data_IF_512695273685
#
_entry.id   IF_512695273685
#
_cell.length_a   1.000
_cell.length_b   1.000
_cell.length_c   1.000
_cell.angle_alpha   90.00
_cell.angle_beta   90.00
_cell.angle_gamma   90.00
#
_symmetry.space_group_name_H-M   'P 1'
#
loop_
_entity.id
_entity.type
_entity.pdbx_description
1 polymer ?
#
# COMPACT_ATOMS: atom_id res chain seq x y z
N UNK A 1 24.16 -35.99 -21.21
CA UNK A 1 23.77 -34.31 -22.15
C UNK A 1 22.67 -34.28 -21.67
N UNK A 2 22.66 -34.94 -19.85
CA UNK A 2 21.09 -34.79 -19.59
C UNK A 2 21.15 -33.35 -18.46
N UNK A 3 22.49 -32.44 -17.97
CA UNK A 3 23.10 -32.18 -17.22
C UNK A 3 22.77 -30.45 -17.35
N UNK A 4 22.70 -30.12 -19.10
CA UNK A 4 22.13 -28.81 -19.48
C UNK A 4 20.93 -28.33 -19.65
N UNK A 5 19.95 -29.30 -19.38
CA UNK A 5 18.96 -29.30 -19.68
C UNK A 5 18.13 -28.68 -18.07
N UNK A 6 18.64 -29.22 -16.70
CA UNK A 6 18.11 -28.45 -15.98
C UNK A 6 18.65 -27.45 -15.25
N UNK A 7 20.00 -27.10 -16.24
CA UNK A 7 20.10 -25.49 -15.73
C UNK A 7 19.43 -24.91 -16.17
N UNK A 8 19.34 -24.89 -18.04
CA UNK A 8 18.14 -24.05 -17.96
C UNK A 8 16.51 -24.00 -17.23
N UNK A 9 15.80 -24.93 -17.09
CA UNK A 9 15.03 -24.93 -16.44
C UNK A 9 14.56 -24.24 -15.16
N UNK A 10 16.16 -24.08 -14.30
CA UNK A 10 16.15 -23.61 -13.03
C UNK A 10 16.22 -21.91 -13.15
N UNK A 11 17.38 -21.58 -14.25
CA UNK A 11 16.83 -20.20 -15.23
C UNK A 11 15.73 -19.48 -15.10
N UNK A 12 15.18 -21.00 -15.97
CA UNK A 12 13.97 -19.99 -16.22
C UNK A 12 12.35 -20.02 -15.08
N UNK A 13 12.91 -21.02 -13.99
CA UNK A 13 11.70 -20.61 -12.73
C UNK A 13 12.17 -19.58 -11.71
N UNK A 14 13.75 -19.07 -11.91
CA UNK A 14 14.16 -17.92 -11.08
C UNK A 14 13.54 -16.95 -11.88
N UNK A 15 13.76 -16.54 -12.94
CA UNK A 15 13.07 -15.43 -13.87
C UNK A 15 11.72 -15.19 -13.22
N UNK A 16 10.65 -16.36 -13.03
CA UNK A 16 9.29 -16.28 -12.58
C UNK A 16 8.67 -15.37 -11.40
N UNK A 17 9.69 -15.74 -10.28
CA UNK A 17 9.88 -15.08 -8.52
C UNK A 17 10.26 -13.41 -8.83
N UNK A 18 11.07 -13.03 -10.07
CA UNK A 18 11.43 -11.57 -9.93
C UNK A 18 10.19 -10.51 -10.83
N UNK A 19 9.08 -11.07 -11.09
CA UNK A 19 8.34 -10.09 -12.05
C UNK A 19 6.73 -10.02 -11.29
N UNK A 20 6.41 -9.64 -9.66
CA UNK A 20 5.57 -9.08 -9.61
C UNK A 20 5.35 -7.90 -9.72
N UNK A 21 5.35 -7.14 -10.78
CA UNK A 21 4.72 -6.03 -11.14
C UNK A 21 2.77 -6.30 -10.74
N UNK A 22 2.21 -4.77 -10.34
CA UNK A 22 1.09 -4.45 -10.20
C UNK A 22 -0.09 -5.50 -11.51
N UNK A 23 -0.80 -6.37 -10.98
CA UNK A 23 -1.52 -7.36 -11.69
C UNK A 23 -2.23 -6.75 -12.33
N UNK A 24 -3.07 -5.95 -11.89
CA UNK A 24 -4.32 -5.56 -12.10
C UNK A 24 -4.15 -3.89 -12.79
N UNK A 25 -5.25 -3.63 -12.80
CA UNK A 25 -5.69 -2.42 -13.25
C UNK A 25 -5.90 -1.45 -11.87
N UNK A 26 -5.35 -0.55 -11.61
CA UNK A 26 -5.55 0.15 -10.17
C UNK A 26 -6.31 1.50 -10.55
N UNK A 27 -7.21 2.23 -9.82
CA UNK A 27 -7.83 3.92 -9.99
C UNK A 27 -7.98 4.15 -8.32
N UNK A 28 -6.95 4.60 -8.20
CA UNK A 28 -7.52 5.32 -6.49
C UNK A 28 -7.29 7.09 -6.38
N UNK A 29 -8.64 7.31 -5.63
CA UNK A 29 -9.02 8.77 -5.26
C UNK A 29 -8.95 8.44 -4.31
N UNK A 30 -7.92 8.91 -3.46
CA UNK A 30 -7.29 9.61 -2.30
C UNK A 30 -8.07 10.87 -1.98
N UNK A 31 -9.16 10.62 -0.76
CA UNK A 31 -9.18 12.45 0.01
C UNK A 31 -8.00 12.69 1.22
N UNK A 32 -8.04 13.75 1.06
CA UNK A 32 -7.17 14.51 2.03
C UNK A 32 -7.62 15.70 2.24
N UNK A 33 -7.34 16.51 3.74
CA UNK A 33 -8.23 18.11 3.68
C UNK A 33 -7.77 19.23 2.94
N UNK A 34 -6.11 18.98 3.10
CA UNK A 34 -5.41 20.03 2.20
C UNK A 34 -4.30 19.57 1.87
N UNK A 35 -4.01 20.30 0.68
CA UNK A 35 -2.94 20.57 0.24
C UNK A 35 -1.22 20.77 0.49
N UNK A 36 -1.54 21.32 1.65
CA UNK A 36 -0.60 21.81 2.68
C UNK A 36 -0.18 21.09 3.63
N UNK A 37 -0.97 20.32 3.69
CA UNK A 37 -0.76 19.40 5.31
C UNK A 37 0.10 17.98 4.47
N UNK A 38 0.85 17.12 5.83
CA UNK A 38 1.43 15.89 5.77
C UNK A 38 0.37 14.62 4.94
N UNK A 39 -1.20 14.73 5.25
CA UNK A 39 -1.57 13.81 4.55
C UNK A 39 -1.84 13.75 2.74
N UNK A 40 -1.79 14.98 2.06
CA UNK A 40 -1.06 15.62 0.96
C UNK A 40 -0.02 14.76 0.06
N UNK A 41 0.80 15.26 1.57
CA UNK A 41 2.24 14.44 1.02
C UNK A 41 2.50 12.72 1.14
N UNK A 42 1.94 12.23 2.37
CA UNK A 42 1.93 10.94 1.91
C UNK A 42 0.45 10.27 0.66
N UNK A 43 -0.50 10.96 0.61
CA UNK A 43 -1.11 10.56 -0.30
C UNK A 43 -0.10 10.58 -1.57
N UNK A 44 0.53 11.47 -2.19
CA UNK A 44 1.16 11.71 -3.00
C UNK A 44 2.43 10.99 -3.14
N UNK A 45 3.04 10.31 -2.23
CA UNK A 45 4.03 9.61 -2.21
C UNK A 45 3.18 7.95 -2.51
N UNK A 46 1.81 7.65 -1.99
CA UNK A 46 1.59 6.56 -2.47
C UNK A 46 0.91 6.18 -3.12
N UNK A 47 0.53 7.45 -4.36
CA UNK A 47 0.99 7.30 -5.80
C UNK A 47 2.03 7.02 -6.53
N UNK A 48 3.27 7.79 -6.23
CA UNK A 48 4.40 7.81 -6.55
C UNK A 48 4.96 6.39 -6.69
N UNK A 49 4.73 5.71 -5.21
CA UNK A 49 5.50 4.12 -5.14
C UNK A 49 4.57 3.13 -6.30
N UNK A 50 3.19 3.42 -6.28
CA UNK A 50 2.68 2.51 -7.42
C UNK A 50 2.50 2.54 -8.55
N UNK A 51 2.88 3.90 -9.32
CA UNK A 51 3.53 4.02 -10.55
C UNK A 51 4.98 3.74 -10.29
N UNK A 52 5.82 3.93 -9.74
CA UNK A 52 7.21 2.47 -9.68
C UNK A 52 7.00 1.61 -10.46
N UNK A 53 5.64 0.70 -9.60
CA UNK A 53 5.98 -0.77 -10.08
C UNK A 53 5.23 -1.01 -11.58
N UNK A 54 4.31 0.17 -11.54
CA UNK A 54 3.46 0.00 -13.65
C UNK A 54 4.60 0.63 -14.59
N UNK A 55 5.54 1.55 -13.82
CA UNK A 55 6.64 1.80 -14.86
C UNK A 55 7.49 0.68 -14.88
N UNK A 56 8.15 -0.09 -13.83
CA UNK A 56 8.70 -1.17 -14.29
C UNK A 56 8.31 -2.44 -15.44
N UNK A 57 6.86 -2.91 -14.72
CA UNK A 57 5.87 -3.44 -15.76
C UNK A 57 5.89 -3.18 -17.01
N UNK A 58 5.76 -1.69 -17.63
CA UNK A 58 5.60 -1.61 -18.51
C UNK A 58 7.21 -1.21 -19.35
N UNK A 59 8.05 -1.67 -18.95
CA UNK A 59 9.11 -1.47 -19.28
C UNK A 59 9.60 -3.45 -19.48
N UNK A 60 8.68 -4.24 -19.18
CA UNK A 60 8.70 -5.67 -19.28
C UNK A 60 7.66 -6.03 -20.41
N UNK A 61 7.31 -5.15 -21.27
CA UNK A 61 5.62 -5.31 -22.00
C UNK A 61 4.15 -5.68 -21.28
N UNK A 62 4.04 -5.48 -20.00
CA UNK A 62 2.85 -4.53 -18.90
C UNK A 62 2.16 -4.02 -19.88
N UNK A 63 0.69 -3.79 -19.93
CA UNK A 63 -0.32 -3.30 -20.50
C UNK A 63 -1.00 -2.51 -18.73
N UNK A 64 -1.07 -3.10 -18.15
CA UNK A 64 -1.64 -2.44 -16.71
C UNK A 64 -1.79 -1.09 -16.45
N UNK A 65 -2.64 -0.23 -15.93
CA UNK A 65 -3.15 1.03 -15.75
C UNK A 65 -3.05 1.21 -14.40
N UNK A 66 -2.04 2.57 -14.26
CA UNK A 66 -2.97 3.41 -12.90
C UNK A 66 -3.55 4.64 -12.68
N UNK A 67 -4.56 4.83 -12.29
CA UNK A 67 -5.10 6.40 -12.44
C UNK A 67 -5.14 6.68 -10.41
N UNK A 68 -4.12 7.65 -10.24
CA UNK A 68 -3.96 8.17 -8.77
C UNK A 68 -4.56 9.83 -8.72
N UNK A 69 -5.55 9.93 -8.07
CA UNK A 69 -5.96 11.28 -8.09
C UNK A 69 -6.38 11.42 -6.41
N UNK A 70 -5.71 12.85 -6.30
CA UNK A 70 -5.88 12.84 -4.85
C UNK A 70 -7.15 13.94 -4.48
N UNK A 71 -8.19 14.52 -3.95
CA UNK A 71 -9.36 14.98 -3.51
C UNK A 71 -9.24 15.78 -2.60
N UNK A 72 -9.95 16.79 -2.33
CA UNK A 72 -9.42 17.91 -1.34
C UNK A 72 -11.21 17.63 -0.55
N UNK A 73 -11.17 17.79 0.73
CA UNK A 73 -12.25 17.88 1.89
C UNK A 73 -12.34 18.97 2.72
N UNK A 74 -13.03 19.98 3.12
CA UNK A 74 -13.44 20.90 4.16
C UNK A 74 -12.97 20.29 5.21
N UNK A 75 -13.54 19.32 5.63
CA UNK A 75 -13.20 18.59 6.91
C UNK A 75 -12.75 16.95 7.13
N UNK A 76 -11.88 16.21 7.91
CA UNK A 76 -11.71 15.48 8.02
C UNK A 76 -12.90 13.93 8.18
N UNK A 77 -14.17 14.83 9.02
CA UNK A 77 -15.25 14.77 9.03
C UNK A 77 -16.14 13.91 8.36
N UNK A 78 -15.93 14.91 7.10
CA UNK A 78 -16.69 14.76 5.54
C UNK A 78 -16.05 13.59 4.99
N UNK A 79 -14.56 13.52 4.83
CA UNK A 79 -14.14 12.74 4.20
C UNK A 79 -13.88 10.99 4.86
N UNK A 80 -14.09 11.28 6.27
CA UNK A 80 -14.39 9.80 6.70
C UNK A 80 -15.85 9.34 6.61
N UNK A 81 -16.74 10.22 6.87
CA UNK A 81 -17.98 10.35 6.20
C UNK A 81 -18.01 9.46 4.60
N UNK A 82 -17.56 9.89 4.47
CA UNK A 82 -17.49 9.40 2.01
C UNK A 82 -16.60 7.97 2.06
N UNK A 83 -15.59 7.86 3.12
CA UNK A 83 -15.25 6.69 2.96
C UNK A 83 -16.51 5.68 3.97
N UNK A 84 -16.66 5.93 5.12
CA UNK A 84 -17.95 5.07 5.68
C UNK A 84 -19.06 4.65 4.64
N UNK A 85 -19.70 5.66 3.53
CA UNK A 85 -20.96 5.69 3.05
C UNK A 85 -20.36 4.72 1.69
N UNK A 86 -18.88 4.73 1.40
CA UNK A 86 -18.42 3.95 0.18
C UNK A 86 -18.71 5.24 -0.98
N UNK A 87 -18.64 6.33 -0.67
CA UNK A 87 -18.74 7.54 -1.82
C UNK A 87 -17.21 7.73 -2.23
N UNK A 88 -16.66 7.76 -1.37
CA UNK A 88 -15.15 7.26 -1.51
C UNK A 88 -13.90 6.49 -1.34
N UNK A 89 -12.99 5.73 -1.87
CA UNK A 89 -12.50 4.44 -0.94
C UNK A 89 -11.31 4.36 -0.75
N UNK A 90 -10.68 5.70 -0.61
CA UNK A 90 -9.75 5.96 0.25
C UNK A 90 -9.41 7.41 0.94
N UNK A 91 -8.87 7.90 2.36
CA UNK A 91 -8.22 8.87 2.14
C UNK A 91 -7.35 8.53 3.45
N UNK A 92 -6.40 9.55 3.55
CA UNK A 92 -5.09 9.79 4.54
C UNK A 92 -6.04 10.72 5.85
N UNK A 93 -5.95 10.04 6.82
CA UNK A 93 -6.16 11.28 7.62
C UNK A 93 -5.52 11.44 9.02
N UNK A 94 -5.54 11.95 10.02
CA UNK A 94 -4.58 12.12 11.24
C UNK A 94 -6.20 11.36 12.23
N UNK A 95 -4.85 10.23 12.90
CA UNK A 95 -5.57 9.13 13.98
C UNK A 95 -6.09 9.96 15.06
N UNK A 96 -5.78 10.89 15.31
CA UNK A 96 -6.81 11.95 16.70
C UNK A 96 -7.96 12.04 16.01
N UNK A 97 -8.18 12.10 14.69
CA UNK A 97 -10.00 12.27 13.90
C UNK A 97 -11.09 11.24 14.17
N UNK A 98 -10.05 9.91 14.37
CA UNK A 98 -10.82 8.92 14.52
C UNK A 98 -11.35 8.74 16.06
N UNK A 99 -10.64 9.65 17.07
CA UNK A 99 -10.82 8.60 18.47
C UNK A 99 -12.61 9.56 18.97
N UNK A 100 -12.70 10.38 18.06
CA UNK A 100 -14.12 10.64 18.80
C UNK A 100 -15.39 10.25 18.49
N UNK A 101 -14.98 9.41 17.33
CA UNK A 101 -15.57 8.68 16.59
C UNK A 101 -16.39 7.41 17.36
N UNK A 102 -18.16 6.97 16.85
CA UNK A 102 -18.48 5.49 17.40
C UNK A 102 -17.54 4.75 16.87
N UNK A 103 -17.41 3.46 17.52
CA UNK A 103 -16.84 2.38 16.66
C UNK A 103 -17.19 1.91 15.26
N UNK A 104 -17.07 2.39 14.25
CA UNK A 104 -16.91 1.95 13.29
C UNK A 104 -16.91 0.54 12.35
N UNK A 105 -17.59 -0.03 11.95
CA UNK A 105 -17.71 -1.31 11.35
C UNK A 105 -17.53 -1.69 9.61
N UNK A 106 -17.53 -0.34 9.30
CA UNK A 106 -17.11 0.05 7.95
C UNK A 106 -15.71 0.77 7.48
N UNK A 107 -15.36 0.95 8.19
CA UNK A 107 -13.56 1.59 7.92
C UNK A 107 -12.58 0.75 8.05
N UNK A 108 -11.97 0.74 7.84
CA UNK A 108 -10.48 -0.52 7.85
C UNK A 108 -9.36 0.70 7.50
N UNK A 109 -8.02 0.32 8.30
CA UNK A 109 -6.86 0.38 8.42
C UNK A 109 -6.00 -0.16 6.71
N UNK A 110 -5.59 0.30 6.12
CA UNK A 110 -4.54 -0.15 5.15
C UNK A 110 -2.72 0.00 5.73
N UNK A 111 -2.38 1.28 5.97
CA UNK A 111 -1.35 1.45 6.42
C UNK A 111 -1.88 2.39 7.71
N UNK A 112 -0.63 2.18 8.58
CA UNK A 112 -0.20 3.66 9.45
C UNK A 112 1.26 4.45 9.18
N UNK A 113 1.04 5.45 9.53
CA UNK A 113 2.33 6.26 9.25
C UNK A 113 3.03 7.40 10.39
N UNK A 114 3.66 6.93 11.23
CA UNK A 114 4.46 7.58 12.33
C UNK A 114 5.24 8.75 11.87
N UNK A 115 4.62 9.46 11.17
CA UNK A 115 5.55 10.65 10.75
C UNK A 115 5.96 11.58 11.39
N UNK A 116 5.75 13.05 11.23
CA UNK A 116 5.43 14.12 11.98
C UNK A 116 4.39 13.88 13.29
N UNK A 117 3.37 13.64 12.97
CA UNK A 117 2.28 13.32 13.30
C UNK A 117 2.10 11.49 13.12
N UNK A 118 1.13 11.15 14.05
CA UNK A 118 0.18 9.63 13.67
C UNK A 118 -0.60 9.78 12.24
N UNK A 119 -0.68 9.09 11.34
CA UNK A 119 -1.46 9.28 10.23
C UNK A 119 -2.46 8.13 10.02
N UNK A 120 -3.49 7.83 9.28
CA UNK A 120 -3.66 6.27 8.75
C UNK A 120 -3.86 6.67 7.51
N UNK A 121 -4.05 5.75 6.45
CA UNK A 121 -4.10 5.54 4.97
C UNK A 121 -5.54 4.07 5.75
N UNK A 122 -6.75 4.94 5.72
CA UNK A 122 -8.06 4.32 6.14
C UNK A 122 -9.12 3.89 4.12
N UNK A 123 -9.80 2.96 3.96
CA UNK A 123 -10.37 2.53 2.99
C UNK A 123 -12.04 1.92 3.66
N UNK A 124 -12.75 1.34 2.80
CA UNK A 124 -14.15 0.97 3.30
C UNK A 124 -13.71 -0.79 2.82
N UNK A 125 -14.32 -1.37 3.89
CA UNK A 125 -14.21 -2.83 4.35
C UNK A 125 -14.98 -3.45 2.83
N UNK A 126 -15.35 -3.07 1.78
CA UNK A 126 -16.14 -3.47 0.73
C UNK A 126 -14.98 -3.15 -0.46
N UNK A 127 -13.89 -2.48 -0.42
CA UNK A 127 -12.79 -2.49 -1.73
C UNK A 127 -12.10 -4.19 -1.41
N UNK A 128 -12.18 -4.52 -2.52
CA UNK A 128 -11.36 -5.75 -3.21
C UNK A 128 -10.43 -5.51 -2.09
N UNK A 129 -9.96 -7.33 -0.96
CA UNK A 129 -8.76 -7.73 -1.04
C UNK A 129 -8.16 -7.64 -1.47
N UNK A 130 -7.97 -8.04 -2.58
CA UNK A 130 -6.89 -8.63 -3.80
C UNK A 130 -6.25 -6.83 -4.19
N UNK A 131 -7.30 -6.01 -4.25
CA UNK A 131 -6.59 -4.10 -4.59
C UNK A 131 -5.87 -3.65 -3.68
N UNK A 132 -6.12 -4.08 -2.69
CA UNK A 132 -5.54 -3.48 -1.17
C UNK A 132 -4.18 -4.29 -0.92
N UNK A 133 -3.78 -5.92 -0.83
CA UNK A 133 -3.04 -6.33 -1.40
C UNK A 133 -2.14 -5.80 -2.02
N UNK A 134 -2.47 -5.79 -3.43
CA UNK A 134 -1.67 -5.00 -4.39
C UNK A 134 -1.09 -3.36 -3.74
N UNK A 135 -2.02 -3.13 -3.44
CA UNK A 135 -1.50 -1.57 -2.82
C UNK A 135 -0.47 -1.78 -1.77
N UNK A 136 -0.22 -2.55 -0.48
CA UNK A 136 0.78 -3.02 0.18
C UNK A 136 1.85 -3.06 -0.83
N UNK A 137 2.02 -4.41 -1.08
CA UNK A 137 2.98 -4.61 -1.75
C UNK A 137 3.33 -3.57 -2.74
N UNK A 138 2.54 -2.63 -3.54
CA UNK A 138 3.36 -1.98 -4.20
C UNK A 138 4.14 -0.61 -3.09
N UNK A 139 3.50 0.02 -2.09
CA UNK A 139 3.97 0.58 -1.26
C UNK A 139 5.32 0.04 -0.57
N UNK A 140 5.24 -1.55 -0.05
CA UNK A 140 6.07 -1.81 0.94
C UNK A 140 7.41 -2.76 0.21
N UNK A 141 7.18 -3.48 -1.05
CA UNK A 141 8.10 -3.37 -2.25
C UNK A 141 9.15 -2.29 -2.29
N UNK A 142 8.61 -0.60 -1.74
CA UNK A 142 9.63 0.16 -2.40
C UNK A 142 10.06 1.14 -1.44
N UNK A 143 9.42 0.51 0.02
CA UNK A 143 10.05 1.27 1.05
C UNK A 143 11.12 2.03 1.23
N UNK A 144 12.27 1.77 0.96
CA UNK A 144 13.71 2.41 0.89
C UNK A 144 13.00 3.53 -0.32
N UNK A 145 12.94 3.70 -1.03
CA UNK A 145 12.42 5.16 -2.08
C UNK A 145 11.46 5.46 -1.08
N UNK A 146 10.53 4.93 -0.68
CA UNK A 146 9.07 5.75 0.63
C UNK A 146 9.68 6.31 1.52
N UNK A 147 11.38 6.08 2.73
CA UNK A 147 11.74 6.81 3.44
C UNK A 147 12.68 7.88 2.88
N UNK A 148 13.22 7.94 1.69
CA UNK A 148 13.63 9.17 1.25
C UNK A 148 13.15 10.06 0.28
N UNK A 149 11.63 9.70 0.51
CA UNK A 149 10.59 11.14 -0.47
C UNK A 149 10.34 12.22 0.28
N UNK A 150 10.16 12.21 1.79
CA UNK A 150 10.32 12.92 2.68
C UNK A 150 11.15 12.85 4.34
N UNK A 151 11.92 14.02 4.91
CA UNK A 151 12.44 13.54 6.06
C UNK A 151 11.64 12.68 7.18
N UNK A 152 10.37 13.25 7.22
CA UNK A 152 9.92 12.48 8.31
C UNK A 152 9.55 11.01 8.27
N UNK A 153 9.94 10.46 6.79
CA UNK A 153 9.51 9.19 6.80
C UNK A 153 10.80 8.17 6.66
N UNK A 154 11.99 8.85 7.09
CA UNK A 154 13.34 7.70 7.39
C UNK A 154 13.01 6.88 8.22
N UNK A 155 12.18 6.45 9.37
CA UNK A 155 12.46 5.78 10.10
C UNK A 155 10.87 4.80 9.58
N UNK A 156 10.48 4.95 8.40
CA UNK A 156 9.39 3.42 8.02
C UNK A 156 9.98 2.27 7.80
N UNK A 157 9.32 1.78 8.67
CA UNK A 157 9.28 0.15 8.41
C UNK A 157 8.34 -0.89 8.92
N UNK A 158 8.55 -1.62 7.62
CA UNK A 158 7.54 -2.75 7.53
C UNK A 158 6.85 -2.95 9.02
N UNK A 159 7.02 -3.14 9.92
CA UNK A 159 6.69 -3.47 11.30
C UNK A 159 5.84 -1.93 12.12
N UNK A 160 6.37 -1.15 11.38
CA UNK A 160 5.81 0.63 11.78
C UNK A 160 4.65 0.93 10.80
N UNK A 161 4.99 0.46 9.85
CA UNK A 161 3.63 1.03 8.71
C UNK A 161 2.25 -0.40 9.18
N UNK A 162 2.47 -1.69 8.93
CA UNK A 162 1.59 -2.68 9.27
C UNK A 162 1.57 -2.91 10.67
N UNK A 163 0.44 -2.25 11.41
CA UNK A 163 0.51 -2.13 12.83
C UNK A 163 -0.95 -2.63 13.10
N UNK A 164 -1.55 -3.12 13.83
CA UNK A 164 -2.93 -2.98 14.50
C UNK A 164 -3.12 -1.33 15.34
N UNK A 165 -4.19 -0.83 14.71
CA UNK A 165 -4.32 0.22 14.93
C UNK A 165 -5.95 -0.03 16.27
N UNK A 166 -6.77 1.15 16.57
CA UNK A 166 -8.18 1.03 17.67
C UNK A 166 -9.28 0.60 16.33
N UNK A 167 -8.92 0.86 14.87
CA UNK A 167 -9.61 0.51 13.66
C UNK A 167 -8.89 -1.24 13.37
N UNK A 168 -9.72 -1.78 12.66
CA UNK A 168 -9.55 -3.08 12.23
C UNK A 168 -9.08 -2.93 10.60
N UNK A 169 -7.69 -3.52 10.83
CA UNK A 169 -7.04 -3.89 9.62
C UNK A 169 -7.71 -4.40 8.31
N UNK A 170 -8.11 -4.14 7.02
CA UNK A 170 -8.25 -4.57 5.86
C UNK A 170 -7.96 -5.83 5.48
N UNK A 171 -8.97 -6.69 5.37
CA UNK A 171 -8.47 -8.37 4.97
C UNK A 171 -7.65 -8.13 4.22
N UNK A 172 -7.39 -7.37 2.87
CA UNK A 172 -6.53 -7.15 2.16
C UNK A 172 -4.97 -7.04 2.81
N UNK A 173 -4.69 -6.33 3.54
CA UNK A 173 -3.56 -5.54 4.31
C UNK A 173 -2.97 -7.24 5.00
N UNK A 174 -4.00 -7.81 5.64
CA UNK A 174 -4.03 -9.06 6.72
C UNK A 174 -3.42 -10.40 5.82
N UNK A 175 -3.76 -10.41 4.33
CA UNK A 175 -3.21 -11.45 3.04
C UNK A 175 -2.29 -11.10 3.06
N UNK A 176 -1.79 -9.71 2.54
CA UNK A 176 -0.39 -9.35 2.25
C UNK A 176 0.90 -9.24 3.12
N UNK A 177 0.07 -9.08 4.70
CA UNK A 177 1.05 -8.95 5.93
C UNK A 177 1.66 -10.66 6.76
N UNK A 178 0.80 -11.99 6.15
CA UNK A 178 0.72 -13.26 5.77
C UNK A 178 1.52 -14.00 4.49
N UNK A 179 1.41 -13.17 3.83
CA UNK A 179 1.69 -13.68 2.05
C UNK A 179 3.55 -13.72 2.30
N UNK A 180 3.57 -11.50 3.00
CA UNK A 180 5.05 -11.26 2.81
C UNK A 180 6.12 -11.78 3.62
N UNK A 181 5.45 -11.67 4.96
CA UNK A 181 6.27 -12.57 5.88
C UNK A 181 6.79 -14.59 5.60
N UNK A 182 6.19 -14.61 4.69
CA UNK A 182 6.71 -16.34 3.97
C UNK A 182 7.47 -15.81 3.47
N UNK A 183 7.31 -15.12 2.27
CA UNK A 183 8.55 -14.79 1.43
C UNK A 183 9.81 -14.84 2.04
N UNK A 184 9.38 -13.36 3.19
CA UNK A 184 10.92 -12.93 3.36
C UNK A 184 11.79 -14.31 4.23
N UNK A 185 10.98 -14.97 4.89
CA UNK A 185 11.37 -16.42 5.53
C UNK A 185 12.21 -17.07 4.02
N UNK A 186 11.12 -17.10 3.44
CA UNK A 186 12.19 -18.27 2.01
C UNK A 186 13.31 -17.68 1.33
N UNK A 187 13.38 -16.15 1.23
CA UNK A 187 14.20 -15.45 1.17
C UNK A 187 15.79 -15.71 1.75
N UNK A 188 15.78 -15.69 3.21
CA UNK A 188 16.63 -16.12 4.14
C UNK A 188 17.23 -17.07 4.07
N UNK A 189 16.41 -18.32 3.89
CA UNK A 189 16.76 -19.46 3.79
C UNK A 189 17.35 -20.06 2.36
N UNK A 190 17.06 -19.58 1.59
CA UNK A 190 18.10 -19.51 0.24
C UNK A 190 19.63 -19.01 -0.19
N UNK A 191 19.93 -18.00 0.85
CA UNK A 191 20.98 -17.58 1.38
C UNK A 191 22.30 -17.91 2.24
N UNK A 192 21.53 -19.04 3.03
CA UNK A 192 22.35 -19.88 3.71
C UNK A 192 22.54 -21.01 3.20
#
# INVERSE_FOLDING_TARGET
>A
MHLKYFSIIFITLLKINSAFSLTQDISLTILVQSPLKMEYVLAKSICKLLDRDLRISHSFGGSNTLECNIRFDESADEIITKVEQNQFQYAVILKEDMLNRPSNLAIRSVLYFPADQEYIFITNQNVDPDIIKEINYGIIKHLLEFQYLHPTFINFSENNLIIKQDIPMHMGTLRFNDEWRDENKRRVIEVE
#
